data_IF_886865556313
#
_entry.id   IF_886865556313
#
_cell.length_a   1.000
_cell.length_b   1.000
_cell.length_c   1.000
_cell.angle_alpha   90.00
_cell.angle_beta   90.00
_cell.angle_gamma   90.00
#
_symmetry.space_group_name_H-M   'P 1'
#
loop_
_entity.id
_entity.type
_entity.pdbx_description
1 polymer ?
#
# COMPACT_ATOMS: atom_id res chain seq x y z
N UNK A 1 2.81 6.28 -2.80
CA UNK A 1 1.75 5.66 -2.14
C UNK A 1 0.90 4.43 -2.37
N UNK A 2 1.14 3.56 -1.97
CA UNK A 2 -0.05 2.35 -2.45
C UNK A 2 -0.72 2.75 -1.96
N UNK A 3 -2.07 2.63 -2.67
CA UNK A 3 -3.72 2.78 -1.70
C UNK A 3 -3.63 1.44 -1.02
N UNK A 4 -4.22 1.95 0.10
CA UNK A 4 -4.75 0.93 0.82
C UNK A 4 -6.12 -0.10 0.69
N UNK A 5 -5.48 -1.56 0.02
CA UNK A 5 -6.34 -2.22 -0.73
C UNK A 5 -6.96 -2.92 0.68
N UNK A 6 -7.25 -2.44 1.19
CA UNK A 6 -8.08 -3.14 2.60
C UNK A 6 -9.33 -2.47 3.01
N UNK A 7 -10.03 -2.89 3.40
CA UNK A 7 -11.02 -2.68 4.18
C UNK A 7 -11.16 -3.50 5.60
N UNK A 8 -12.73 -2.44 6.24
CA UNK A 8 -12.71 -2.55 7.44
C UNK A 8 -14.29 -4.06 7.73
N UNK A 9 -13.85 -5.46 8.44
CA UNK A 9 -15.09 -6.31 8.60
C UNK A 9 -16.16 -5.63 8.74
N UNK A 10 -16.95 -6.20 7.30
CA UNK A 10 -18.28 -5.56 7.91
C UNK A 10 -19.53 -6.69 8.26
N UNK A 11 -20.53 -6.79 8.95
CA UNK A 11 -21.50 -7.83 8.88
C UNK A 11 -21.27 -8.63 7.50
N UNK A 12 -21.79 -8.62 6.36
CA UNK A 12 -22.01 -9.08 5.07
C UNK A 12 -20.68 -9.96 5.24
N UNK A 13 -19.34 -9.62 5.20
CA UNK A 13 -18.09 -10.34 5.51
C UNK A 13 -18.21 -11.58 6.15
N UNK A 14 -18.33 -10.96 7.72
CA UNK A 14 -18.56 -12.06 8.52
C UNK A 14 -20.00 -13.19 8.64
N UNK A 15 -21.02 -12.86 7.90
CA UNK A 15 -21.94 -14.02 6.97
C UNK A 15 -21.13 -14.71 6.20
N UNK A 16 -20.83 -13.87 4.71
CA UNK A 16 -20.09 -14.89 4.02
C UNK A 16 -19.17 -15.85 4.08
N UNK A 17 -18.17 -15.61 5.34
CA UNK A 17 -17.34 -16.03 5.48
C UNK A 17 -17.83 -17.40 6.16
N UNK A 18 -18.62 -17.05 7.25
CA UNK A 18 -19.28 -18.29 7.88
C UNK A 18 -19.48 -19.18 7.18
N UNK A 19 -20.59 -18.96 5.63
CA UNK A 19 -20.89 -19.79 5.10
C UNK A 19 -20.08 -20.30 4.15
N UNK A 20 -19.47 -19.92 3.85
CA UNK A 20 -18.06 -20.38 2.60
C UNK A 20 -17.27 -21.31 3.70
N UNK A 21 -17.12 -20.88 4.65
CA UNK A 21 -15.65 -21.65 5.15
C UNK A 21 -16.40 -22.37 6.47
N UNK A 22 -17.75 -22.76 6.93
CA UNK A 22 -18.16 -22.86 7.78
C UNK A 22 -17.53 -22.51 8.83
N UNK A 23 -16.85 -21.78 9.25
CA UNK A 23 -16.09 -21.18 10.48
C UNK A 23 -16.31 -19.76 10.62
N UNK A 24 -16.52 -19.58 11.69
CA UNK A 24 -16.97 -18.13 12.65
C UNK A 24 -15.25 -17.02 12.39
N UNK A 25 -15.28 -15.58 12.05
CA UNK A 25 -14.13 -15.00 11.70
C UNK A 25 -13.95 -14.70 13.31
N UNK A 26 -12.84 -15.68 14.02
CA UNK A 26 -12.35 -15.50 15.39
C UNK A 26 -11.45 -13.79 15.65
N UNK A 27 -11.38 -14.11 16.96
CA UNK A 27 -10.34 -13.47 17.62
C UNK A 27 -10.38 -11.72 17.02
N UNK A 28 -11.49 -11.18 16.57
CA UNK A 28 -11.60 -9.99 16.22
C UNK A 28 -11.41 -8.65 17.49
N UNK A 29 -11.43 -9.50 18.80
CA UNK A 29 -10.75 -8.61 19.95
C UNK A 29 -9.42 -8.95 20.33
N UNK A 30 -8.60 -9.83 19.45
CA UNK A 30 -7.27 -9.54 19.49
C UNK A 30 -6.39 -8.82 18.76
N UNK A 31 -5.61 -8.18 19.60
CA UNK A 31 -4.69 -7.10 18.99
C UNK A 31 -3.71 -7.61 17.68
N UNK A 32 -3.14 -8.92 17.73
CA UNK A 32 -2.67 -9.65 17.33
C UNK A 32 -3.05 -10.60 16.12
N UNK A 33 -4.63 -10.56 16.27
CA UNK A 33 -5.27 -11.17 14.67
C UNK A 33 -5.47 -9.84 13.87
N UNK A 34 -6.32 -10.10 12.10
CA UNK A 34 -6.42 -8.82 11.52
C UNK A 34 -7.51 -8.65 11.75
N UNK A 35 -7.62 -7.03 11.83
CA UNK A 35 -9.06 -6.57 11.91
C UNK A 35 -9.37 -6.37 10.35
N UNK A 36 -8.78 -6.00 9.60
CA UNK A 36 -9.42 -5.69 8.20
C UNK A 36 -9.08 -7.01 7.03
N UNK A 37 -10.09 -6.53 6.33
CA UNK A 37 -9.32 -7.92 5.32
C UNK A 37 -9.35 -7.39 3.27
N UNK A 38 -9.07 -7.70 2.51
CA UNK A 38 -8.24 -7.35 1.27
C UNK A 38 -9.63 -7.27 0.25
N UNK A 39 -9.71 -6.03 -0.53
CA UNK A 39 -10.96 -5.70 -1.42
C UNK A 39 -11.43 -6.82 -2.23
N UNK A 40 -10.15 -7.23 -2.74
CA UNK A 40 -10.40 -8.74 -3.58
C UNK A 40 -10.74 -9.98 -2.92
N UNK A 41 -10.50 -9.78 -1.73
CA UNK A 41 -10.87 -10.89 -0.80
C UNK A 41 -12.59 -10.73 -0.31
N UNK A 42 -13.01 -9.52 -0.48
CA UNK A 42 -14.21 -9.02 -0.08
C UNK A 42 -15.02 -9.19 -1.80
N UNK A 43 -14.66 -8.86 -2.45
CA UNK A 43 -15.58 -9.19 -3.88
C UNK A 43 -15.19 -10.64 -3.97
N UNK A 44 -14.49 -11.29 -4.13
CA UNK A 44 -14.58 -12.59 -4.72
C UNK A 44 -15.49 -13.29 -3.51
N UNK A 45 -15.85 -12.99 -2.36
CA UNK A 45 -16.99 -13.38 -1.37
C UNK A 45 -17.99 -13.08 -2.10
N UNK A 46 -18.22 -11.93 -2.65
CA UNK A 46 -19.51 -10.91 -3.04
C UNK A 46 -19.67 -11.95 -4.29
N UNK A 47 -19.00 -11.90 -5.39
CA UNK A 47 -19.10 -12.97 -6.38
C UNK A 47 -19.68 -13.89 -6.43
N UNK A 48 -18.79 -14.95 -5.01
CA UNK A 48 -19.60 -16.64 -4.73
C UNK A 48 -20.85 -16.28 -3.81
N UNK A 49 -21.46 -15.37 -3.57
CA UNK A 49 -22.70 -14.86 -2.75
C UNK A 49 -23.76 -14.65 -3.84
N UNK A 50 -23.34 -14.30 -5.11
CA UNK A 50 -23.91 -13.87 -6.42
C UNK A 50 -24.12 -15.00 -7.33
N UNK A 51 -23.70 -16.28 -7.22
CA UNK A 51 -23.09 -17.40 -7.67
C UNK A 51 -22.41 -17.45 -9.25
N UNK A 52 -22.00 -15.96 -9.09
CA UNK A 52 -21.48 -15.46 -10.38
C UNK A 52 -19.82 -16.25 -10.55
N UNK A 53 -19.00 -16.28 -9.26
CA UNK A 53 -17.86 -17.20 -9.06
C UNK A 53 -18.05 -18.50 -8.33
N UNK A 54 -17.89 -19.35 -9.13
CA UNK A 54 -17.56 -20.97 -9.08
C UNK A 54 -17.03 -21.50 -7.06
N UNK A 55 -15.88 -20.42 -6.91
CA UNK A 55 -14.75 -20.71 -5.70
C UNK A 55 -14.04 -19.54 -5.36
N UNK A 56 -13.47 -19.48 -4.51
CA UNK A 56 -12.55 -19.30 -3.76
C UNK A 56 -10.94 -19.71 -4.38
N UNK A 57 -9.64 -19.35 -3.88
CA UNK A 57 -8.73 -19.90 -4.69
C UNK A 57 -8.50 -20.72 -3.60
N UNK A 58 -9.04 -20.99 -2.26
CA UNK A 58 -8.80 -21.52 -0.96
C UNK A 58 -9.79 -21.64 -0.51
N UNK A 59 -9.95 -23.18 0.24
CA UNK A 59 -10.92 -24.46 1.02
C UNK A 59 -10.41 -23.79 2.60
N UNK A 60 -9.52 -23.83 3.29
CA UNK A 60 -9.22 -23.09 4.23
C UNK A 60 -8.48 -21.74 4.28
N UNK A 61 -9.19 -20.99 4.99
CA UNK A 61 -8.09 -19.71 5.10
C UNK A 61 -6.96 -20.15 5.68
N UNK A 62 -6.32 -18.53 5.67
CA UNK A 62 -5.11 -18.33 6.71
C UNK A 62 -5.56 -18.36 8.26
N UNK A 63 -4.86 -19.25 9.19
CA UNK A 63 -5.19 -19.47 10.67
C UNK A 63 -4.32 -18.83 11.34
N UNK A 64 -5.07 -17.99 12.36
CA UNK A 64 -3.81 -16.90 13.05
C UNK A 64 -4.12 -17.59 14.16
N UNK A 65 -3.42 -17.61 15.41
CA UNK A 65 -3.26 -17.91 16.97
C UNK A 65 -2.09 -16.94 17.59
N UNK A 66 -2.37 -16.74 18.59
CA UNK A 66 -1.19 -16.12 19.22
C UNK A 66 -0.07 -16.29 19.10
N UNK A 67 0.92 -15.50 18.61
CA UNK A 67 2.46 -15.80 18.90
C UNK A 67 2.98 -15.97 20.21
N UNK A 68 3.70 -16.85 20.25
CA UNK A 68 4.81 -17.41 20.91
C UNK A 68 5.93 -16.07 21.52
N UNK A 69 6.39 -16.32 20.43
CA UNK A 69 7.99 -14.91 20.04
C UNK A 69 8.52 -14.91 18.83
N UNK A 70 9.20 -13.69 19.17
CA UNK A 70 9.53 -12.98 17.82
C UNK A 70 10.81 -13.73 16.99
N UNK A 71 11.28 -14.72 17.73
CA UNK A 71 12.35 -15.69 17.30
C UNK A 71 12.13 -16.68 16.41
N UNK A 72 10.95 -18.08 16.86
CA UNK A 72 10.74 -18.66 16.31
C UNK A 72 9.02 -19.11 15.52
N UNK A 73 8.37 -18.00 16.07
CA UNK A 73 6.96 -17.79 15.42
C UNK A 73 6.61 -16.67 15.37
N UNK A 74 7.18 -16.07 14.50
CA UNK A 74 6.76 -14.50 14.26
C UNK A 74 6.61 -14.72 12.53
N UNK A 75 5.92 -15.04 12.13
CA UNK A 75 5.56 -14.63 10.26
C UNK A 75 5.90 -14.54 9.56
N UNK A 76 5.76 -12.47 10.04
CA UNK A 76 6.56 -11.62 9.45
C UNK A 76 8.14 -11.62 9.75
N UNK A 77 8.43 -12.15 10.32
CA UNK A 77 9.72 -11.94 10.60
C UNK A 77 10.57 -12.51 10.12
N UNK A 78 9.96 -14.24 9.61
CA UNK A 78 10.85 -15.20 9.21
C UNK A 78 10.40 -15.60 7.08
N UNK A 79 9.47 -14.47 7.24
CA UNK A 79 9.00 -14.34 5.90
C UNK A 79 10.33 -13.34 5.28
N UNK A 80 11.31 -13.74 4.52
CA UNK A 80 12.52 -13.26 3.63
C UNK A 80 11.55 -12.73 2.57
N UNK A 81 10.99 -11.24 2.27
CA UNK A 81 10.74 -11.24 0.84
C UNK A 81 11.31 -9.71 0.23
N UNK A 82 12.45 -9.90 0.84
CA UNK A 82 13.55 -8.83 0.30
C UNK A 82 14.21 -9.55 -1.20
N UNK A 83 14.19 -8.77 -2.29
CA UNK A 83 14.04 -9.06 -3.06
C UNK A 83 13.48 -9.84 -4.06
N UNK A 84 12.21 -9.63 -3.90
CA UNK A 84 10.81 -10.28 -4.36
C UNK A 84 10.29 -8.98 -5.46
N UNK A 85 9.79 -9.32 -6.64
CA UNK A 85 9.17 -8.28 -7.81
C UNK A 85 8.05 -9.41 -7.92
N UNK A 86 6.99 -8.42 -8.14
CA UNK A 86 5.63 -8.93 -9.30
C UNK A 86 6.11 -10.26 -9.81
N UNK A 87 6.72 -10.55 -10.68
CA UNK A 87 7.54 -11.57 -11.43
C UNK A 87 7.84 -13.02 -10.47
N UNK A 88 8.30 -12.68 -9.68
CA UNK A 88 8.94 -13.48 -8.37
C UNK A 88 8.34 -13.66 -7.35
N UNK A 89 7.48 -13.31 -7.28
CA UNK A 89 6.18 -13.07 -5.57
C UNK A 89 5.66 -15.00 -5.53
N UNK A 90 5.79 -15.52 -6.48
CA UNK A 90 5.47 -16.90 -6.53
C UNK A 90 6.60 -17.83 -5.81
N UNK A 91 7.86 -17.11 -5.87
CA UNK A 91 8.78 -17.97 -5.56
C UNK A 91 8.73 -17.94 -3.74
N UNK A 92 8.15 -16.97 -3.69
CA UNK A 92 8.25 -16.44 -1.57
C UNK A 92 7.80 -17.71 -0.94
N UNK A 93 8.83 -18.34 -0.02
CA UNK A 93 8.41 -19.16 0.87
C UNK A 93 8.00 -19.02 1.92
N UNK A 94 6.98 -19.12 2.11
CA UNK A 94 6.28 -18.79 3.57
C UNK A 94 5.96 -19.75 4.05
N UNK A 95 6.87 -20.07 5.88
CA UNK A 95 6.30 -21.27 6.64
C UNK A 95 5.09 -21.52 7.17
N UNK A 96 5.07 -22.84 7.32
CA UNK A 96 4.00 -22.66 8.33
C UNK A 96 4.18 -22.92 9.78
N UNK A 97 3.57 -21.89 10.50
CA UNK A 97 4.18 -21.73 11.61
C UNK A 97 3.03 -21.79 13.14
N UNK A 98 3.17 -22.01 14.40
CA UNK A 98 2.17 -22.54 15.54
C UNK A 98 1.40 -21.19 15.79
N UNK A 99 1.66 -20.50 14.79
CA UNK A 99 0.85 -18.92 15.39
C UNK A 99 0.34 -18.32 14.00
N UNK A 100 0.61 -19.39 13.04
CA UNK A 100 -0.07 -18.58 11.40
C UNK A 100 0.46 -19.80 10.55
N UNK A 101 -0.83 -20.87 10.32
CA UNK A 101 -1.18 -21.65 9.58
C UNK A 101 -1.02 -21.39 7.96
N UNK A 102 -0.62 -21.60 6.67
CA UNK A 102 -0.91 -21.27 5.13
C UNK A 102 -2.28 -21.75 5.26
N UNK A 103 -3.65 -20.82 3.88
CA UNK A 103 -4.67 -21.36 3.86
C UNK A 103 -4.11 -22.82 2.74
N UNK A 104 -5.23 -23.40 2.48
CA UNK A 104 -4.74 -24.88 1.80
C UNK A 104 -5.90 -24.99 1.11
N UNK A 105 -5.31 -24.65 -0.52
CA UNK A 105 -6.48 -25.18 -1.60
C UNK A 105 -7.72 -25.98 -1.18
N UNK A 106 -7.99 -25.98 -2.41
CA UNK A 106 -9.45 -26.81 -2.42
C UNK A 106 -8.68 -28.23 -2.44
N UNK A 107 -9.04 -29.46 -2.24
CA UNK A 107 -9.31 -31.16 -2.41
C UNK A 107 -10.24 -31.39 -2.71
N UNK A 108 -9.94 -33.00 -2.31
CA UNK A 108 -11.02 -34.06 -2.59
C UNK A 108 -11.68 -33.98 -0.77
N UNK A 109 -10.54 -33.63 0.32
CA UNK A 109 -10.94 -33.54 1.05
C UNK A 109 -11.24 -31.88 1.69
N UNK A 110 -11.16 -31.07 0.73
CA UNK A 110 -11.88 -29.91 1.35
C UNK A 110 -12.54 -29.19 0.08
N UNK A 111 -13.22 -29.76 -0.57
CA UNK A 111 -14.58 -29.40 -1.59
C UNK A 111 -15.20 -28.48 -1.56
N UNK A 112 -15.46 -27.72 -2.70
CA UNK A 112 -15.58 -26.17 -2.81
C UNK A 112 -17.25 -26.19 -2.06
N UNK A 113 -17.76 -25.43 -0.98
CA UNK A 113 -19.11 -25.10 -0.89
C UNK A 113 -20.07 -24.78 -1.92
N UNK A 114 -21.53 -25.53 -1.79
CA UNK A 114 -22.10 -25.08 -2.95
C UNK A 114 -22.86 -23.99 -2.17
N UNK A 115 -22.75 -23.27 -2.91
CA UNK A 115 -23.87 -21.78 -2.37
C UNK A 115 -25.12 -22.08 -2.53
N UNK A 116 -25.90 -21.82 -1.19
CA UNK A 116 -27.05 -22.14 -0.95
C UNK A 116 -27.53 -20.70 -0.56
N UNK A 117 -28.80 -20.59 -1.18
CA UNK A 117 -29.39 -18.82 -1.61
C UNK A 117 -29.22 -18.30 0.14
N UNK A 118 -28.28 -17.03 -0.31
CA UNK A 118 -28.28 -16.78 1.12
C UNK A 118 -29.71 -15.55 1.45
N UNK A 119 -30.61 -16.07 1.84
CA UNK A 119 -31.87 -15.22 2.06
C UNK A 119 -31.49 -13.40 2.46
N UNK A 120 -31.70 -12.84 1.74
CA UNK A 120 -31.40 -11.17 1.85
C UNK A 120 -31.22 -10.72 2.94
N UNK A 121 -29.72 -10.55 2.53
CA UNK A 121 -28.75 -9.82 3.62
C UNK A 121 -29.73 -8.56 2.87
N UNK A 122 -29.96 -7.82 4.13
CA UNK A 122 -30.81 -6.57 4.04
C UNK A 122 -29.71 -5.20 3.46
N UNK A 123 -30.11 -4.90 2.30
CA UNK A 123 -29.23 -3.57 1.69
C UNK A 123 -29.35 -2.36 3.20
N UNK A 124 -28.69 -2.30 3.63
CA UNK A 124 -28.23 -1.51 4.08
C UNK A 124 -27.02 -0.77 3.27
N UNK A 125 -27.24 0.05 2.44
CA UNK A 125 -27.19 0.84 1.35
C UNK A 125 -26.68 2.18 2.19
N UNK A 126 -25.40 2.12 2.26
CA UNK A 126 -24.75 3.33 2.40
C UNK A 126 -23.28 3.26 0.72
N UNK A 127 -24.79 3.63 -0.68
CA UNK A 127 -24.35 4.08 -1.55
C UNK A 127 -24.67 5.37 -2.33
N UNK A 128 -24.09 6.45 -2.08
CA UNK A 128 -24.69 7.48 -2.80
C UNK A 128 -24.73 6.61 -4.58
N UNK A 129 -25.66 6.50 -4.71
CA UNK A 129 -26.02 6.48 -6.04
C UNK A 129 -25.22 7.13 -7.59
N UNK A 130 -24.42 6.61 -8.54
CA UNK A 130 -24.74 6.63 -9.58
C UNK A 130 -24.16 6.25 -11.05
N UNK A 131 -25.30 5.02 -11.31
CA UNK A 131 -25.68 4.86 -12.74
C UNK A 131 -24.82 3.02 -12.33
N UNK A 132 -25.89 2.36 -13.36
CA UNK A 132 -25.38 0.81 -13.57
C UNK A 132 -25.57 1.01 -15.17
N UNK A 133 -24.84 1.02 -16.23
CA UNK A 133 -24.35 0.39 -17.53
C UNK A 133 -23.90 -0.13 -17.51
N UNK A 134 -23.84 -1.13 -18.39
CA UNK A 134 -23.11 -2.72 -18.28
C UNK A 134 -21.85 -2.29 -19.33
N UNK A 135 -21.16 -2.16 -19.31
CA UNK A 135 -19.84 -2.40 -19.88
C UNK A 135 -18.88 -3.01 -19.68
N UNK A 136 -17.90 -3.79 -20.20
CA UNK A 136 -16.44 -4.59 -20.18
C UNK A 136 -15.88 -3.97 -19.15
N UNK A 137 -15.45 -4.71 -17.59
CA UNK A 137 -14.51 -4.73 -17.15
C UNK A 137 -13.12 -2.99 -16.76
N UNK A 138 -14.09 -2.11 -16.71
CA UNK A 138 -13.48 -0.40 -17.09
C UNK A 138 -12.73 0.35 -15.66
N UNK A 139 -12.53 -0.74 -15.09
CA UNK A 139 -11.72 -0.40 -13.83
C UNK A 139 -9.83 -1.14 -13.56
N UNK A 140 -9.64 -1.89 -14.51
CA UNK A 140 -8.66 -1.32 -15.59
C UNK A 140 -8.71 -0.27 -16.74
N UNK A 141 -8.90 0.82 -15.93
CA UNK A 141 -8.22 1.72 -17.11
C UNK A 141 -7.05 1.57 -17.35
N UNK A 142 -6.44 1.20 -18.44
CA UNK A 142 -5.55 1.64 -19.06
C UNK A 142 -5.70 2.94 -19.16
N UNK A 143 -5.31 4.29 -18.97
CA UNK A 143 -5.24 5.68 -19.74
C UNK A 143 -5.50 5.68 -20.83
N UNK A 144 -7.04 5.63 -21.37
CA UNK A 144 -7.53 6.06 -22.61
C UNK A 144 -8.02 7.06 -23.03
N UNK A 145 -7.22 8.58 -22.18
CA UNK A 145 -6.95 9.77 -22.69
C UNK A 145 -6.11 9.73 -22.49
N UNK A 146 -5.39 9.55 -24.11
CA UNK A 146 -3.71 9.62 -24.45
C UNK A 146 -3.12 8.71 -23.92
N UNK A 147 -3.30 7.56 -24.46
CA UNK A 147 -1.91 6.41 -24.96
C UNK A 147 -1.67 7.06 -26.31
N UNK A 148 -0.90 8.05 -25.86
CA UNK A 148 -0.06 8.50 -26.92
C UNK A 148 1.50 7.36 -26.84
N UNK A 149 1.45 6.37 -27.75
CA UNK A 149 2.35 5.71 -27.81
C UNK A 149 3.90 5.68 -27.30
N UNK A 150 4.10 7.26 -26.98
CA UNK A 150 4.94 7.67 -26.43
C UNK A 150 5.26 7.67 -25.00
N UNK A 151 6.46 7.42 -24.43
CA UNK A 151 6.63 7.15 -23.07
C UNK A 151 6.08 8.75 -22.35
N UNK A 152 5.59 8.76 -21.27
CA UNK A 152 5.27 9.60 -20.35
C UNK A 152 6.53 9.92 -19.80
N UNK A 153 6.72 11.32 -19.76
CA UNK A 153 8.50 11.94 -19.32
C UNK A 153 7.99 12.68 -18.14
N UNK A 154 8.84 12.81 -17.32
CA UNK A 154 8.91 12.81 -15.82
C UNK A 154 9.14 14.89 -15.92
N UNK A 155 8.02 15.70 -15.57
CA UNK A 155 8.44 17.09 -15.34
C UNK A 155 9.56 16.81 -14.07
N UNK A 156 9.42 18.52 -13.59
CA UNK A 156 10.62 19.21 -12.72
C UNK A 156 9.75 18.58 -11.19
N UNK A 157 8.33 18.70 -10.52
CA UNK A 157 8.06 18.15 -9.58
C UNK A 157 7.71 16.74 -9.97
N UNK A 158 7.39 16.27 -10.42
CA UNK A 158 7.78 14.61 -10.51
C UNK A 158 8.94 14.16 -10.19
N UNK A 159 9.74 14.80 -10.82
CA UNK A 159 11.03 14.01 -10.59
C UNK A 159 11.63 13.95 -9.03
N UNK A 160 11.55 15.53 -8.57
CA UNK A 160 11.65 15.69 -7.22
C UNK A 160 11.30 15.50 -6.06
N UNK A 161 9.74 15.08 -6.07
CA UNK A 161 8.54 13.91 -5.44
C UNK A 161 9.02 13.15 -5.51
N UNK A 162 9.42 12.48 -6.71
CA UNK A 162 10.01 10.76 -6.81
C UNK A 162 11.34 10.83 -5.72
N UNK A 163 12.30 11.41 -6.05
CA UNK A 163 13.46 11.95 -5.03
C UNK A 163 13.60 12.17 -4.07
N UNK A 164 12.62 12.87 -3.40
CA UNK A 164 11.43 12.34 -1.92
C UNK A 164 11.23 11.43 -1.42
N UNK A 165 10.30 10.64 -1.92
CA UNK A 165 9.54 9.26 -1.78
C UNK A 165 10.79 8.63 -1.55
N UNK A 166 11.88 8.19 -1.93
CA UNK A 166 12.72 7.10 -2.32
C UNK A 166 14.05 7.79 -1.45
N UNK A 167 13.62 8.79 -0.44
CA UNK A 167 14.61 9.62 0.47
C UNK A 167 15.93 9.35 0.18
N UNK A 168 16.50 10.23 -1.07
CA UNK A 168 17.88 9.89 -2.09
C UNK A 168 18.45 10.60 -1.57
N UNK A 169 19.67 10.50 -1.46
CA UNK A 169 21.58 11.80 -1.33
C UNK A 169 21.01 12.43 -2.80
N UNK A 170 21.46 13.68 -2.06
CA UNK A 170 22.13 14.14 -3.45
C UNK A 170 22.89 13.72 -4.90
N UNK A 171 23.74 13.09 -4.36
CA UNK A 171 24.20 12.21 -4.92
C UNK A 171 23.35 10.79 -6.11
N UNK A 172 22.92 10.15 -5.45
CA UNK A 172 21.61 9.18 -5.90
C UNK A 172 20.70 9.50 -6.66
N UNK A 173 20.16 11.47 -5.98
CA UNK A 173 19.03 12.14 -6.81
C UNK A 173 19.73 12.01 -8.28
N UNK A 174 20.57 13.02 -8.21
CA UNK A 174 21.67 13.42 -9.66
C UNK A 174 21.80 11.94 -10.38
N UNK A 175 22.66 10.53 -9.64
CA UNK A 175 22.53 9.69 -10.21
C UNK A 175 21.24 9.45 -11.09
N UNK A 176 19.78 9.44 -10.63
CA UNK A 176 18.67 8.75 -11.05
C UNK A 176 18.34 9.06 -11.90
N UNK A 177 18.81 10.81 -11.53
CA UNK A 177 17.97 12.07 -13.13
C UNK A 177 18.85 11.84 -13.85
N UNK A 178 20.42 11.22 -14.18
CA UNK A 178 21.23 11.22 -15.17
C UNK A 178 20.41 10.25 -15.96
N UNK A 179 20.16 8.38 -15.28
CA UNK A 179 19.71 7.51 -16.06
C UNK A 179 18.51 7.31 -16.41
N UNK A 180 17.45 8.48 -15.58
CA UNK A 180 16.15 8.86 -16.58
C UNK A 180 16.49 9.77 -17.40
N UNK A 181 17.55 10.72 -17.60
CA UNK A 181 17.28 11.33 -18.75
C UNK A 181 18.12 10.54 -19.89
N UNK A 182 18.89 9.72 -19.66
CA UNK A 182 20.06 8.68 -20.70
C UNK A 182 18.89 7.88 -21.34
N UNK A 183 17.74 7.68 -20.89
CA UNK A 183 16.65 6.77 -20.92
C UNK A 183 15.54 7.51 -22.02
N UNK A 184 15.36 8.66 -21.80
CA UNK A 184 14.61 9.76 -22.75
C UNK A 184 13.18 9.82 -21.87
N UNK A 185 13.69 9.55 -20.65
CA UNK A 185 12.46 9.80 -19.50
C UNK A 185 11.89 11.01 -18.92
N UNK A 186 12.82 12.21 -19.04
CA UNK A 186 12.72 13.45 -18.51
C UNK A 186 12.01 14.13 -19.69
N UNK A 187 11.16 14.95 -19.38
CA UNK A 187 11.12 16.64 -20.37
C UNK A 187 12.32 17.47 -20.29
N UNK A 188 12.54 17.64 -21.43
CA UNK A 188 13.91 18.51 -22.46
C UNK A 188 14.23 19.70 -21.01
N UNK A 189 13.27 20.18 -20.64
CA UNK A 189 13.37 21.28 -19.62
C UNK A 189 14.18 21.01 -17.87
N UNK A 190 13.78 19.20 -17.48
CA UNK A 190 13.61 18.92 -16.32
C UNK A 190 15.35 18.92 -16.09
N UNK A 191 15.49 19.67 -14.78
CA UNK A 191 16.71 19.69 -14.25
C UNK A 191 17.34 19.19 -13.47
N UNK A 192 18.35 17.77 -13.86
CA UNK A 192 18.69 16.95 -12.38
C UNK A 192 20.09 17.13 -12.03
N UNK A 193 20.18 17.87 -12.17
CA UNK A 193 22.16 18.53 -11.80
C UNK A 193 21.39 19.73 -10.25
N UNK A 194 20.35 20.03 -10.46
CA UNK A 194 19.85 20.89 -9.87
C UNK A 194 20.23 20.24 -7.66
N UNK A 195 20.14 19.38 -7.90
CA UNK A 195 20.43 18.26 -6.26
C UNK A 195 21.51 18.73 -5.72
N UNK A 196 22.88 18.98 -6.45
CA UNK A 196 23.77 19.20 -5.79
C UNK A 196 23.71 21.17 -5.40
N UNK A 197 22.95 21.90 -5.71
CA UNK A 197 23.04 23.00 -4.75
C UNK A 197 21.64 23.79 -4.49
N UNK A 198 20.45 22.40 -4.47
CA UNK A 198 19.42 22.67 -3.57
C UNK A 198 19.41 23.51 -2.49
N UNK A 199 20.67 23.37 -1.86
CA UNK A 199 20.96 23.84 -0.26
C UNK A 199 20.75 24.63 -0.09
N UNK A 200 21.91 25.82 -1.41
CA UNK A 200 22.27 27.17 -1.51
C UNK A 200 21.13 28.25 -0.97
N UNK A 201 20.27 28.10 -1.45
CA UNK A 201 18.64 28.45 -1.39
C UNK A 201 18.19 29.14 0.57
N UNK A 202 18.74 27.98 0.45
CA UNK A 202 18.37 27.67 2.06
C UNK A 202 19.60 28.15 3.12
N UNK A 203 20.62 28.51 2.69
CA UNK A 203 22.25 28.47 3.61
C UNK A 203 21.52 29.84 3.89
N UNK A 204 20.65 30.89 3.94
CA UNK A 204 20.51 32.47 4.02
C UNK A 204 19.73 32.26 4.90
N UNK A 205 19.17 30.95 6.05
CA UNK A 205 18.61 31.13 7.07
C UNK A 205 19.49 30.23 7.81
N UNK A 206 20.44 29.83 7.88
CA UNK A 206 21.59 29.43 8.69
C UNK A 206 22.92 30.20 9.27
N UNK A 207 23.02 30.79 10.31
CA UNK A 207 24.58 31.37 10.88
C UNK A 207 25.16 30.10 11.47
N UNK A 208 26.44 30.27 11.52
CA UNK A 208 27.64 30.17 12.04
C UNK A 208 28.03 30.89 12.94
N UNK A 209 27.82 30.69 14.13
CA UNK A 209 28.88 30.88 15.52
C UNK A 209 29.36 30.00 16.11
N UNK A 210 30.43 30.10 16.77
CA UNK A 210 31.52 29.62 17.46
C UNK A 210 31.50 28.43 17.11
N UNK A 211 31.63 28.16 15.35
CA UNK A 211 31.85 26.58 15.32
C UNK A 211 30.29 26.07 15.49
N UNK A 212 29.20 26.60 15.57
CA UNK A 212 27.92 26.13 15.88
C UNK A 212 27.30 26.43 14.68
N UNK A 213 26.83 25.62 13.68
CA UNK A 213 25.56 26.10 12.67
C UNK A 213 24.11 25.84 13.25
N UNK A 214 23.41 26.59 13.23
CA UNK A 214 21.79 26.74 13.86
C UNK A 214 20.84 27.98 12.69
N UNK A 215 19.61 27.56 12.58
CA UNK A 215 18.29 27.86 12.18
C UNK A 215 18.27 29.50 12.81
N UNK A 216 18.74 30.71 11.95
CA UNK A 216 18.36 32.13 12.94
C UNK A 216 17.02 32.22 12.58
N UNK A 217 16.30 31.97 11.51
CA UNK A 217 15.14 32.02 11.27
C UNK A 217 14.06 31.21 10.47
N UNK A 218 13.04 30.59 11.65
CA UNK A 218 12.51 29.35 11.10
C UNK A 218 11.25 29.40 10.66
N UNK A 219 11.01 30.71 10.44
CA UNK A 219 9.64 30.67 9.64
C UNK A 219 9.94 30.60 8.42
N UNK A 220 10.49 32.14 7.96
CA UNK A 220 11.16 32.19 6.26
C UNK A 220 11.29 30.63 5.81
N UNK A 221 12.43 29.92 6.81
CA UNK A 221 13.04 28.88 5.93
C UNK A 221 11.49 27.69 5.80
N UNK A 222 10.93 27.43 6.92
CA UNK A 222 9.31 26.58 6.67
C UNK A 222 8.48 27.16 5.38
N UNK A 223 8.14 28.60 5.61
CA UNK A 223 7.60 29.33 4.65
C UNK A 223 8.43 28.53 2.70
N UNK A 224 9.52 28.81 2.78
CA UNK A 224 10.62 28.77 1.57
C UNK A 224 9.99 27.27 1.58
N UNK A 225 10.18 26.15 2.39
CA UNK A 225 10.28 24.72 2.28
C UNK A 225 8.97 24.32 1.68
N UNK A 226 7.55 25.24 2.03
CA UNK A 226 6.28 25.06 0.95
C UNK A 226 5.27 24.81 1.85
N UNK A 227 5.51 24.71 3.47
CA UNK A 227 4.75 24.23 4.59
C UNK A 227 4.38 25.73 5.03
N UNK A 228 3.19 25.44 5.85
CA UNK A 228 2.69 26.46 6.45
C UNK A 228 3.23 26.88 8.04
N UNK A 229 4.00 27.89 8.58
CA UNK A 229 4.67 28.18 9.45
C UNK A 229 3.43 28.23 10.68
N UNK A 230 3.18 26.88 11.89
CA UNK A 230 2.33 27.36 12.44
C UNK A 230 3.00 26.92 14.11
N UNK A 231 3.30 28.34 14.49
CA UNK A 231 4.31 28.15 16.10
C UNK A 231 4.08 26.91 17.10
N UNK A 232 2.61 27.06 17.27
CA UNK A 232 1.96 25.68 18.28
C UNK A 232 2.29 24.32 17.76
N UNK A 233 2.26 24.09 16.60
CA UNK A 233 2.90 22.63 16.03
C UNK A 233 4.57 22.05 16.42
N UNK A 234 4.95 23.08 16.32
CA UNK A 234 6.28 22.91 16.65
C UNK A 234 6.92 22.56 18.04
N UNK A 235 6.93 21.07 18.62
CA UNK A 235 7.74 20.75 19.14
C UNK A 235 9.08 20.36 19.10
N UNK A 236 9.75 21.44 20.08
CA UNK A 236 11.21 21.32 20.38
C UNK A 236 11.67 20.13 20.43
N UNK A 237 12.44 18.89 19.20
CA UNK A 237 12.87 18.25 19.29
C UNK A 237 14.56 18.93 20.12
N UNK A 238 14.08 18.16 21.69
CA UNK A 238 15.37 17.52 21.88
C UNK A 238 15.19 16.18 21.91
N UNK A 239 15.55 15.61 21.36
CA UNK A 239 16.12 14.22 20.97
C UNK A 239 17.24 13.83 21.84
N UNK A 240 17.04 14.02 23.22
CA UNK A 240 18.21 12.66 24.25
C UNK A 240 19.14 11.52 23.42
#
# INVERSE_FOLDING_TARGET
MTSKQTTTITGFVKKAYLEYFGMRLGDQDKTWAPHTVCRSCVENLRQWTKGIRKSLSFGIPMIWREPQNHISDCYFCMANISGFNAKTKSLIKYPNLHSAIRPVPHSIDVPVPKFTNLDVISEIDDCETRDSLIREDEDFIPCVLSCSNSPQLFNQSELNDLVRDLDLSKESAELLGSRLKEKNLLLPETKFYSYRNREIGFLKYFIMEDGFVFCHDVSPLVNALGCPYVPNDWRLFFDL
#
